data_IF_325337132940
#
_entry.id   IF_325337132940
#
_cell.length_a   1.000
_cell.length_b   1.000
_cell.length_c   1.000
_cell.angle_alpha   90.00
_cell.angle_beta   90.00
_cell.angle_gamma   90.00
#
_symmetry.space_group_name_H-M   'P 1'
#
loop_
_entity.id
_entity.type
_entity.pdbx_description
1 polymer ?
#
# COMPACT_ATOMS: atom_id res chain seq x y z
N UNK A 1 -19.80 4.66 -36.94
CA UNK A 1 -20.15 4.94 -35.45
C UNK A 1 -18.82 4.87 -34.85
N UNK A 2 -18.00 5.16 -34.20
CA UNK A 2 -16.91 4.79 -33.23
C UNK A 2 -17.88 4.60 -32.04
N UNK A 3 -17.62 3.67 -31.75
CA UNK A 3 -18.17 2.62 -30.08
C UNK A 3 -17.08 3.33 -28.83
N UNK A 4 -17.12 4.76 -28.25
CA UNK A 4 -16.46 5.13 -27.35
C UNK A 4 -16.66 4.02 -26.11
N UNK A 5 -15.59 3.44 -25.74
CA UNK A 5 -15.53 2.39 -25.52
C UNK A 5 -14.96 3.18 -24.18
N UNK A 6 -16.35 3.41 -22.68
CA UNK A 6 -15.54 4.04 -21.90
C UNK A 6 -14.33 2.87 -20.81
N UNK A 7 -13.54 3.90 -20.77
CA UNK A 7 -12.18 3.03 -19.81
C UNK A 7 -13.15 3.24 -18.19
N UNK A 8 -12.72 2.04 -17.52
CA UNK A 8 -13.30 1.88 -16.23
C UNK A 8 -11.75 1.89 -15.18
N UNK A 9 -12.22 2.47 -14.68
CA UNK A 9 -10.83 2.54 -13.42
C UNK A 9 -11.27 2.36 -12.16
N UNK A 10 -10.60 1.09 -11.16
CA UNK A 10 -11.40 0.65 -10.15
C UNK A 10 -10.00 0.45 -8.89
N UNK A 11 -10.34 1.25 -7.92
CA UNK A 11 -9.09 1.22 -7.00
C UNK A 11 -10.10 0.65 -5.96
N UNK A 12 -9.11 -0.41 -5.63
CA UNK A 12 -9.20 -1.26 -4.20
C UNK A 12 -8.52 -0.86 -3.33
N UNK A 13 -8.69 -0.49 -2.38
CA UNK A 13 -7.71 0.41 -1.29
C UNK A 13 -7.69 -0.94 -0.05
N UNK A 14 -6.62 -1.39 0.47
CA UNK A 14 -6.14 -2.16 1.75
C UNK A 14 -7.27 -3.52 1.93
N UNK A 15 -7.26 -4.10 0.66
CA UNK A 15 -7.08 -5.53 0.25
C UNK A 15 -6.92 -6.58 1.60
N UNK A 16 -6.04 -6.73 2.31
CA UNK A 16 -6.04 -7.52 3.22
C UNK A 16 -6.65 -7.12 4.58
N UNK A 17 -7.52 -6.18 4.36
CA UNK A 17 -8.71 -6.03 5.95
C UNK A 17 -9.96 -6.76 5.01
N UNK A 18 -10.55 -6.80 3.96
CA UNK A 18 -11.01 -7.95 3.36
C UNK A 18 -10.92 -9.06 4.05
N UNK A 19 -11.98 -9.94 4.60
CA UNK A 19 -12.14 -11.12 5.43
C UNK A 19 -12.67 -12.16 4.61
N UNK A 20 -13.80 -11.78 3.59
CA UNK A 20 -14.22 -12.53 2.47
C UNK A 20 -13.65 -12.49 1.18
N UNK A 21 -12.17 -12.18 1.29
CA UNK A 21 -11.45 -12.45 -0.02
C UNK A 21 -11.25 -13.86 -0.26
N UNK A 22 -11.01 -14.37 0.15
CA UNK A 22 -11.00 -16.18 0.62
C UNK A 22 -12.65 -16.66 0.70
N UNK A 23 -13.52 -16.34 -0.71
CA UNK A 23 -14.60 -16.89 -0.77
C UNK A 23 -14.57 -18.81 -1.59
N UNK A 24 -15.11 -19.56 -0.60
CA UNK A 24 -15.49 -20.96 -1.28
C UNK A 24 -16.39 -20.41 -2.51
N UNK A 25 -15.54 -21.54 -3.65
CA UNK A 25 -16.25 -21.45 -4.63
C UNK A 25 -16.73 -21.06 -5.80
N UNK A 26 -17.31 -19.73 -5.15
CA UNK A 26 -17.69 -18.35 -6.34
C UNK A 26 -18.03 -17.29 -6.26
N UNK A 27 -17.59 -16.69 -5.00
CA UNK A 27 -17.77 -15.15 -4.22
C UNK A 27 -17.02 -14.97 -3.46
N UNK A 28 -15.28 -15.18 -3.94
CA UNK A 28 -14.55 -14.67 -3.29
C UNK A 28 -13.95 -13.26 -3.73
N UNK A 29 -13.86 -11.83 -3.26
CA UNK A 29 -13.19 -11.35 -3.99
C UNK A 29 -12.25 -11.07 -4.91
N UNK A 30 -10.98 -11.81 -4.65
CA UNK A 30 -9.96 -12.46 -5.33
C UNK A 30 -10.71 -12.66 -6.42
N UNK A 31 -11.54 -13.92 -6.70
CA UNK A 31 -12.32 -14.73 -7.83
C UNK A 31 -13.07 -13.69 -8.93
N UNK A 32 -13.54 -13.13 -7.61
CA UNK A 32 -14.53 -11.73 -8.86
C UNK A 32 -13.07 -10.84 -9.45
N UNK A 33 -12.28 -10.38 -9.09
CA UNK A 33 -10.94 -9.37 -9.42
C UNK A 33 -10.65 -10.17 -10.69
N UNK A 34 -10.42 -11.71 -10.43
CA UNK A 34 -9.93 -12.62 -11.82
C UNK A 34 -10.72 -12.44 -12.55
N UNK A 35 -12.17 -12.48 -12.06
CA UNK A 35 -13.45 -12.81 -13.59
C UNK A 35 -13.43 -11.46 -14.49
N UNK A 36 -12.80 -10.15 -13.36
CA UNK A 36 -13.00 -8.62 -13.96
C UNK A 36 -12.12 -8.77 -15.32
N UNK A 37 -10.96 -8.56 -14.85
CA UNK A 37 -9.69 -8.95 -15.88
C UNK A 37 -9.30 -9.53 -17.22
N UNK A 38 -10.47 -11.13 -17.06
CA UNK A 38 -10.36 -12.02 -17.85
C UNK A 38 -11.36 -11.86 -19.42
N UNK A 39 -12.25 -10.75 -18.91
CA UNK A 39 -13.10 -10.11 -19.85
C UNK A 39 -12.17 -8.82 -20.70
N UNK A 40 -12.44 -8.69 -21.71
CA UNK A 40 -12.31 -7.98 -22.67
C UNK A 40 -12.72 -6.76 -23.08
N UNK A 41 -12.59 -5.60 -21.49
CA UNK A 41 -12.90 -3.94 -21.28
C UNK A 41 -12.13 -3.80 -20.83
N UNK A 42 -11.86 -2.04 -21.49
CA UNK A 42 -10.80 -1.19 -20.92
C UNK A 42 -11.11 -1.04 -19.10
N UNK A 43 -10.67 -2.02 -18.43
CA UNK A 43 -10.88 -1.86 -16.79
C UNK A 43 -9.41 -2.21 -16.51
N UNK A 44 -9.09 -0.71 -15.85
CA UNK A 44 -7.71 -0.76 -15.00
C UNK A 44 -8.24 -0.78 -13.46
N UNK A 45 -7.40 -1.67 -12.80
CA UNK A 45 -7.58 -1.83 -11.66
C UNK A 45 -6.43 -1.84 -11.03
N UNK A 46 -6.48 -1.22 -9.67
CA UNK A 46 -5.51 -0.42 -8.95
C UNK A 46 -5.52 -0.73 -7.09
N UNK A 47 -4.61 -1.93 -6.69
CA UNK A 47 -5.13 -2.51 -5.73
C UNK A 47 -3.48 -2.14 -4.35
N UNK A 48 -3.83 -1.82 -3.27
CA UNK A 48 -3.24 -1.97 -2.49
C UNK A 48 -3.61 -2.71 -0.72
N UNK A 49 -2.70 -3.42 -0.77
CA UNK A 49 -2.54 -3.83 0.35
C UNK A 49 -0.89 -4.62 0.87
N UNK A 50 -1.15 -5.04 2.15
CA UNK A 50 -0.13 -5.48 2.77
C UNK A 50 0.26 -6.88 2.52
N UNK A 51 1.11 -7.35 2.46
CA UNK A 51 1.72 -8.76 1.72
C UNK A 51 1.39 -9.50 2.99
N UNK A 52 0.31 -10.28 1.70
CA UNK A 52 0.08 -11.32 2.34
C UNK A 52 0.08 -12.39 1.97
N UNK A 53 0.61 -14.00 2.43
CA UNK A 53 0.51 -15.08 1.14
C UNK A 53 -0.66 -15.64 0.44
N UNK A 54 -1.89 -15.54 1.04
CA UNK A 54 -2.77 -15.63 -0.25
C UNK A 54 -3.29 -14.86 -1.55
N UNK A 55 -3.22 -13.31 -1.14
CA UNK A 55 -2.89 -12.42 -1.75
C UNK A 55 -2.31 -12.42 -2.60
N UNK A 56 -0.47 -12.47 -2.36
CA UNK A 56 0.42 -12.42 -2.98
C UNK A 56 0.40 -13.87 -4.30
N UNK A 57 -0.03 -14.83 -3.17
CA UNK A 57 -0.12 -15.98 -4.27
C UNK A 57 -1.34 -16.20 -5.59
N UNK A 58 -2.85 -15.20 -5.16
CA UNK A 58 -3.63 -14.91 -5.94
C UNK A 58 -3.22 -13.97 -6.98
N UNK A 59 -2.42 -12.84 -6.73
CA UNK A 59 -2.18 -12.09 -7.79
C UNK A 59 -1.04 -12.50 -8.97
N UNK A 60 0.05 -13.04 -7.99
CA UNK A 60 1.33 -13.85 -9.33
C UNK A 60 0.28 -14.43 -10.49
N UNK A 61 -0.25 -14.96 -10.22
CA UNK A 61 -1.12 -15.90 -11.30
C UNK A 61 -1.84 -15.17 -12.33
N UNK A 62 -2.55 -13.67 -12.37
CA UNK A 62 -3.32 -13.02 -13.19
C UNK A 62 -2.28 -11.75 -13.34
N UNK A 63 -1.50 -10.98 -12.42
CA UNK A 63 -1.18 -10.19 -12.78
C UNK A 63 0.78 -10.41 -12.79
N UNK A 64 1.50 -9.90 -14.06
CA UNK A 64 3.01 -9.55 -14.25
C UNK A 64 3.42 -8.84 -12.91
N UNK A 65 4.94 -9.50 -12.87
CA UNK A 65 5.64 -9.01 -11.91
C UNK A 65 5.93 -7.50 -12.13
N UNK A 66 6.07 -7.40 -12.74
CA UNK A 66 6.65 -5.27 -13.44
C UNK A 66 5.44 -4.75 -13.04
N UNK A 67 3.99 -5.42 -12.96
CA UNK A 67 3.19 -4.57 -12.40
C UNK A 67 2.66 -4.63 -10.89
N UNK A 68 3.58 -4.81 -9.92
CA UNK A 68 3.82 -5.61 -9.15
C UNK A 68 4.58 -4.27 -8.13
N UNK A 69 4.53 -3.34 -7.10
CA UNK A 69 5.24 -2.24 -6.76
C UNK A 69 5.16 -2.24 -4.95
N UNK A 70 6.65 -2.94 -4.47
CA UNK A 70 6.69 -2.79 -3.23
C UNK A 70 6.96 -1.40 -2.35
N UNK A 71 6.29 -1.21 -1.96
CA UNK A 71 6.26 0.18 -1.05
C UNK A 71 7.15 0.22 -0.35
N UNK A 72 7.72 -1.05 0.59
CA UNK A 72 8.86 -1.19 1.09
C UNK A 72 10.43 -1.29 0.79
N UNK A 73 10.43 -0.14 0.22
CA UNK A 73 12.03 0.55 -0.43
C UNK A 73 12.66 1.17 0.19
N UNK A 74 13.75 0.91 -0.07
CA UNK A 74 14.50 2.02 0.82
C UNK A 74 14.37 3.62 0.64
N UNK A 75 13.84 3.86 -0.65
CA UNK A 75 13.74 4.80 -0.68
C UNK A 75 12.56 5.64 0.01
N UNK A 76 11.32 4.77 0.66
CA UNK A 76 10.65 5.10 1.21
C UNK A 76 10.86 4.95 2.68
N UNK A 77 11.71 4.26 3.18
CA UNK A 77 12.69 4.02 4.51
C UNK A 77 13.22 5.51 4.28
N UNK A 78 13.51 6.29 3.98
CA UNK A 78 14.39 7.40 3.29
C UNK A 78 13.13 8.74 3.02
N UNK A 79 12.68 8.52 2.84
CA UNK A 79 11.04 9.49 2.89
C UNK A 79 10.71 9.69 4.46
N UNK A 80 10.60 8.34 4.78
CA UNK A 80 9.57 8.59 6.64
C UNK A 80 10.73 8.79 7.01
N UNK A 81 12.11 8.72 7.13
CA UNK A 81 13.25 9.52 8.04
C UNK A 81 13.39 11.06 8.14
N UNK A 82 12.95 11.60 6.37
CA UNK A 82 12.85 12.99 6.52
C UNK A 82 11.68 13.37 7.02
N UNK A 83 11.03 13.22 7.16
CA UNK A 83 9.42 13.23 7.06
C UNK A 83 9.26 13.56 9.05
N UNK A 84 9.79 12.45 9.55
CA UNK A 84 10.03 11.86 11.20
C UNK A 84 11.19 13.17 11.20
N UNK A 85 12.19 13.52 11.16
CA UNK A 85 13.15 14.32 11.78
C UNK A 85 12.21 15.98 11.35
N UNK A 86 11.61 16.49 10.22
CA UNK A 86 10.99 17.59 9.86
C UNK A 86 10.24 17.62 11.07
N UNK A 87 9.32 16.76 11.27
CA UNK A 87 8.09 17.02 12.20
C UNK A 87 8.43 17.02 13.79
N UNK A 88 9.39 16.16 14.62
CA UNK A 88 10.04 16.52 15.75
C UNK A 88 10.75 17.57 15.70
N UNK A 89 11.23 18.23 14.50
CA UNK A 89 11.79 19.70 15.06
C UNK A 89 11.10 20.64 14.42
N UNK A 90 10.21 20.84 13.94
CA UNK A 90 9.25 21.61 13.63
C UNK A 90 7.54 21.45 13.93
N UNK A 91 7.32 20.64 14.62
CA UNK A 91 5.83 20.30 14.75
C UNK A 91 5.89 20.76 16.45
N UNK A 92 4.37 21.96 16.55
CA UNK A 92 4.17 22.08 17.33
C UNK A 92 3.99 21.09 18.59
N UNK A 93 3.41 20.10 18.43
CA UNK A 93 3.70 19.13 19.75
C UNK A 93 5.17 18.71 20.36
N UNK A 94 6.15 18.89 19.44
CA UNK A 94 7.04 18.48 20.04
C UNK A 94 8.50 19.96 20.41
N UNK A 95 7.70 21.24 20.61
CA UNK A 95 8.29 22.35 21.11
C UNK A 95 9.08 21.91 22.50
N UNK A 96 8.33 21.38 23.43
CA UNK A 96 9.03 21.29 24.61
C UNK A 96 10.36 20.31 24.67
N UNK A 97 10.66 19.71 23.30
CA UNK A 97 12.12 18.88 23.32
C UNK A 97 12.99 19.36 22.57
N UNK A 98 12.85 21.26 22.17
CA UNK A 98 13.89 21.52 21.49
C UNK A 98 14.97 21.96 22.13
N UNK A 99 14.72 22.20 22.99
CA UNK A 99 16.28 22.31 24.69
C UNK A 99 16.82 20.98 24.71
N UNK A 100 16.14 19.84 23.99
CA UNK A 100 16.85 18.84 24.32
C UNK A 100 17.31 17.16 23.32
N UNK A 101 18.47 17.94 22.63
CA UNK A 101 18.55 17.43 21.25
C UNK A 101 19.24 15.86 21.07
N UNK A 102 19.25 14.98 22.08
CA UNK A 102 19.39 14.26 22.84
C UNK A 102 17.77 13.13 22.28
N UNK A 103 16.88 13.98 23.23
CA UNK A 103 15.81 13.31 22.99
C UNK A 103 15.55 13.10 22.20
N UNK A 104 15.32 14.18 21.41
CA UNK A 104 14.93 14.21 19.71
C UNK A 104 15.57 13.07 18.74
N UNK A 105 16.85 12.58 19.32
CA UNK A 105 16.79 12.09 18.50
C UNK A 105 16.94 10.86 19.13
N UNK A 106 16.48 10.19 19.79
CA UNK A 106 16.03 9.02 20.55
C UNK A 106 14.56 8.66 20.20
N UNK A 107 13.70 9.28 20.18
CA UNK A 107 12.35 9.56 19.48
C UNK A 107 12.62 9.68 18.15
N UNK A 108 13.46 10.29 17.23
CA UNK A 108 13.74 9.81 16.04
C UNK A 108 14.09 8.68 15.62
N UNK A 109 14.60 8.42 15.93
CA UNK A 109 15.41 6.53 15.90
C UNK A 109 14.56 5.59 16.51
N UNK A 110 13.69 6.22 17.29
CA UNK A 110 12.31 4.66 17.62
C UNK A 110 11.56 4.75 16.76
N UNK A 111 11.06 6.25 16.42
CA UNK A 111 10.07 6.35 15.16
C UNK A 111 10.30 5.50 13.70
N UNK A 112 11.58 5.87 13.43
CA UNK A 112 12.27 5.15 11.96
C UNK A 112 11.89 3.35 12.19
N UNK A 113 13.18 2.91 13.33
CA UNK A 113 12.61 1.83 14.03
C UNK A 113 11.58 1.14 13.87
N UNK A 114 10.41 1.20 14.14
CA UNK A 114 9.11 1.31 14.66
C UNK A 114 8.18 1.69 12.98
N UNK A 115 8.46 2.31 12.60
CA UNK A 115 8.31 2.15 10.58
C UNK A 115 8.56 1.47 10.10
N UNK A 116 9.65 0.83 10.10
CA UNK A 116 10.51 -0.37 9.19
C UNK A 116 9.86 -1.35 9.54
N UNK A 117 8.48 -1.67 9.95
CA UNK A 117 7.86 -2.80 9.82
C UNK A 117 6.07 -2.40 9.41
N UNK A 118 5.88 -1.71 9.01
CA UNK A 118 4.77 -1.54 8.31
C UNK A 118 4.95 -1.43 6.91
#
# INVERSE_FOLDING_TARGET
MTQQTDEVWIVLDALDECRTRKGTEIGGLLSWMKGLLSVPRNAHLLITSRREEDIESALTEWAPIEDMMCIQSKLVTDDIRGYVYDRIREGDGFRRWQSWPKVQKEIETSLVEKADGM
#
